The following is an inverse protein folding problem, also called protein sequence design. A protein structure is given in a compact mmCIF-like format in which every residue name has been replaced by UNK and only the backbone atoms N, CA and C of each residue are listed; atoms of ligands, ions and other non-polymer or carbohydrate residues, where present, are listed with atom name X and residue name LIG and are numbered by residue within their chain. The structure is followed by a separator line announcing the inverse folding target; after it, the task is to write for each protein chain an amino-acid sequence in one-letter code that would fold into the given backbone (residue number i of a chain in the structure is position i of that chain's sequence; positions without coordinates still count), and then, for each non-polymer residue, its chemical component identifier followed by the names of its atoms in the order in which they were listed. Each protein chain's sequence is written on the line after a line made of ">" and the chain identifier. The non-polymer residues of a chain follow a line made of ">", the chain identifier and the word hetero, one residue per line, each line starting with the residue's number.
data_IF_808438666445
#
_entry.id   IF_808438666445
#
_cell.length_a   1.000
_cell.length_b   1.000
_cell.length_c   1.000
_cell.angle_alpha   90.00
_cell.angle_beta   90.00
_cell.angle_gamma   90.00
#
_symmetry.space_group_name_H-M   'P 1'
#
loop_
_entity.id
_entity.type
_entity.pdbx_description
1 polymer ?
#
# COMPACT_ATOMS: atom_id res chain seq x y z
N UNK A 1 -5.94 -3.00 -12.19
CA UNK A 1 -5.54 -2.34 -10.93
C UNK A 1 -7.08 -2.40 -10.13
N UNK A 2 -8.22 -1.58 -10.80
CA UNK A 2 -9.19 -1.16 -10.00
C UNK A 2 -9.98 -2.73 -9.93
N UNK A 3 -10.41 -3.54 -10.66
CA UNK A 3 -10.70 -4.47 -10.84
C UNK A 3 -10.50 -5.33 -9.46
N UNK A 4 -9.28 -5.65 -9.07
CA UNK A 4 -8.29 -6.29 -7.91
C UNK A 4 -8.71 -5.69 -7.14
N UNK A 5 -8.47 -4.72 -6.69
CA UNK A 5 -9.13 -3.85 -5.58
C UNK A 5 -10.32 -3.86 -5.40
N UNK A 6 -11.18 -3.53 -6.20
CA UNK A 6 -12.96 -3.62 -6.06
C UNK A 6 -13.40 -5.80 -5.55
N UNK A 7 -12.30 -6.40 -6.37
CA UNK A 7 -12.61 -7.47 -6.23
C UNK A 7 -12.06 -8.37 -4.57
N UNK A 8 -11.36 -7.54 -4.25
CA UNK A 8 -10.98 -7.41 -2.58
C UNK A 8 -10.86 -7.04 -1.49
N UNK A 9 -11.44 -5.80 -1.94
CA UNK A 9 -11.92 -4.54 -0.84
C UNK A 9 -13.41 -4.54 -1.01
N UNK A 10 -14.07 -5.27 0.25
CA UNK A 10 -15.40 -5.49 0.36
C UNK A 10 -16.08 -4.04 0.52
N UNK A 11 -15.67 -3.15 1.23
CA UNK A 11 -16.39 -2.33 1.74
C UNK A 11 -16.24 -0.62 0.87
N UNK A 12 -15.18 -1.15 0.27
CA UNK A 12 -14.96 0.25 -0.67
C UNK A 12 -14.68 -0.27 -2.27
N UNK A 13 -15.82 0.43 -3.01
CA UNK A 13 -15.34 0.09 -4.17
C UNK A 13 -15.02 1.24 -5.15
N UNK A 14 -14.16 1.39 -5.49
CA UNK A 14 -13.43 2.66 -6.86
C UNK A 14 -14.13 2.08 -7.97
N UNK A 15 -14.97 3.52 -8.33
CA UNK A 15 -15.31 3.29 -9.72
C UNK A 15 -14.91 4.12 -10.88
N UNK A 16 -13.60 3.77 -11.38
CA UNK A 16 -12.82 4.79 -12.17
C UNK A 16 -13.14 4.93 -13.71
N UNK A 17 -13.29 5.75 -14.22
CA UNK A 17 -13.65 6.46 -15.61
C UNK A 17 -13.01 5.85 -16.94
N UNK A 18 -11.85 5.23 -16.71
CA UNK A 18 -10.86 4.77 -17.52
C UNK A 18 -11.01 3.11 -17.71
N UNK A 19 -10.79 3.21 -19.01
CA UNK A 19 -10.48 1.66 -19.31
C UNK A 19 -9.40 1.25 -19.80
N UNK A 20 -8.73 0.49 -18.46
CA UNK A 20 -7.71 -0.08 -18.66
C UNK A 20 -7.59 -1.53 -18.83
N UNK A 21 -7.46 -1.89 -20.13
CA UNK A 21 -7.15 -3.12 -20.05
C UNK A 21 -6.15 -3.70 -19.99
N UNK A 22 -6.02 -4.90 -19.23
CA UNK A 22 -4.15 -5.54 -18.37
C UNK A 22 -4.55 -6.43 -19.16
N UNK A 23 -3.67 -6.64 -20.06
CA UNK A 23 -2.96 -7.63 -20.53
C UNK A 23 -1.37 -8.13 -19.98
N UNK A 24 -1.94 -9.16 -19.61
CA UNK A 24 -1.09 -10.20 -18.71
C UNK A 24 -1.07 -10.88 -17.36
N UNK A 25 0.05 -11.05 -16.42
CA UNK A 25 -0.58 -11.95 -14.96
C UNK A 25 -0.22 -10.49 -14.35
N UNK A 26 -1.32 -10.41 -14.03
CA UNK A 26 -1.41 -9.19 -12.95
C UNK A 26 -2.30 -9.50 -11.92
N UNK A 27 -1.39 -9.49 -10.76
CA UNK A 27 -2.26 -9.82 -9.42
C UNK A 27 -2.25 -8.68 -8.65
N UNK A 28 -2.32 -9.34 -7.28
CA UNK A 28 -2.42 -8.40 -6.14
C UNK A 28 -1.17 -7.62 -5.96
N UNK A 29 0.42 -7.77 -5.96
CA UNK A 29 1.21 -7.51 -5.99
C UNK A 29 1.52 -6.07 -6.76
N UNK A 30 1.06 -6.33 -8.27
CA UNK A 30 1.21 -5.23 -9.25
C UNK A 30 0.20 -4.28 -9.13
N UNK A 31 -0.42 -4.75 -8.46
CA UNK A 31 -1.68 -3.55 -8.33
C UNK A 31 -2.07 -2.94 -6.78
N UNK A 32 -1.24 -3.74 -6.03
CA UNK A 32 -1.11 -2.58 -4.80
C UNK A 32 0.22 -1.43 -5.40
N UNK A 33 1.13 -1.69 -6.43
CA UNK A 33 2.53 -0.75 -6.44
C UNK A 33 1.77 -0.06 -7.41
N UNK A 34 0.61 0.01 -7.97
CA UNK A 34 0.02 0.82 -9.20
C UNK A 34 -0.93 1.88 -8.28
N UNK A 35 -1.11 1.08 -7.28
CA UNK A 35 -2.02 2.26 -6.67
C UNK A 35 -1.36 3.32 -5.51
N UNK A 36 0.17 2.48 -5.03
CA UNK A 36 1.18 3.79 -4.76
C UNK A 36 1.05 4.88 -5.63
N UNK A 37 1.25 4.32 -6.93
CA UNK A 37 1.52 5.40 -7.58
C UNK A 37 0.64 6.26 -7.88
N UNK A 38 -0.30 6.31 -8.02
CA UNK A 38 -1.63 7.09 -8.19
C UNK A 38 -1.52 8.25 -7.34
N UNK A 39 -0.96 7.79 -5.96
CA UNK A 39 -0.68 9.20 -4.44
C UNK A 39 -2.26 9.36 -4.71
N UNK A 40 -2.85 9.03 -5.05
CA UNK A 40 -4.54 9.32 -4.76
C UNK A 40 -4.75 8.51 -3.45
N UNK A 41 -5.41 9.01 -2.29
CA UNK A 41 -5.83 8.94 -0.79
C UNK A 41 -6.58 7.81 -0.79
N UNK A 42 -7.86 7.84 -1.91
CA UNK A 42 -8.90 6.66 -1.64
C UNK A 42 -8.62 5.33 -2.51
N UNK A 43 -7.67 5.78 -3.04
CA UNK A 43 -7.35 4.28 -4.34
C UNK A 43 -6.18 3.81 -3.07
N UNK A 44 -5.28 4.42 -2.60
CA UNK A 44 -4.53 3.93 -1.85
C UNK A 44 -4.83 3.20 -0.42
N UNK A 45 -6.05 3.81 0.07
CA UNK A 45 -6.96 3.19 1.31
C UNK A 45 -7.15 1.82 1.18
N UNK A 46 -8.05 2.03 0.08
CA UNK A 46 -8.69 0.62 -0.80
C UNK A 46 -7.65 -0.64 -0.81
N UNK A 47 -6.51 0.00 -1.31
CA UNK A 47 -5.60 -1.02 -1.57
C UNK A 47 -4.86 -1.79 -0.54
N UNK A 48 -4.85 -1.44 1.18
CA UNK A 48 -4.96 -2.03 2.07
C UNK A 48 -4.78 -3.57 1.74
N UNK A 49 -6.59 -3.53 1.61
CA UNK A 49 -6.66 -5.06 1.59
C UNK A 49 -5.93 -6.26 1.04
N UNK A 50 -5.64 -5.88 -0.08
CA UNK A 50 -4.42 -6.82 -0.60
C UNK A 50 -3.52 -7.06 -0.49
N UNK A 51 -2.96 -6.53 0.90
CA UNK A 51 -1.91 -6.76 1.86
C UNK A 51 -2.08 -8.39 2.18
N UNK A 52 -3.79 -8.95 2.30
CA UNK A 52 -4.18 -10.25 3.04
C UNK A 52 -3.71 -11.40 1.66
N UNK A 53 -4.07 -11.01 0.28
CA UNK A 53 -3.79 -11.53 -0.48
C UNK A 53 -2.14 -11.96 -1.26
N UNK A 54 -1.50 -10.84 -1.10
CA UNK A 54 0.10 -11.03 -0.99
C UNK A 54 0.23 -12.17 -0.91
N UNK A 55 1.29 -13.05 -2.21
CA UNK A 55 1.62 -14.29 -1.65
C UNK A 55 3.55 -14.05 -1.87
N UNK A 56 3.47 -13.29 -2.78
CA UNK A 56 4.63 -13.07 -3.15
C UNK A 56 5.91 -12.29 -2.47
N UNK A 57 6.36 -11.57 -1.97
CA UNK A 57 6.39 -10.76 -0.94
C UNK A 57 8.04 -10.23 -1.57
N UNK A 58 8.53 -11.24 -1.79
CA UNK A 58 10.41 -11.29 -2.34
C UNK A 58 9.74 -10.31 -4.37
N UNK A 59 8.36 -10.76 -4.80
CA UNK A 59 8.36 -10.05 -6.10
C UNK A 59 8.30 -8.43 -5.59
N UNK A 60 6.85 -8.70 -4.86
CA UNK A 60 6.76 -7.28 -4.20
C UNK A 60 7.56 -6.45 -4.14
N UNK A 61 8.90 -6.44 -3.14
CA UNK A 61 10.08 -5.92 -2.86
C UNK A 61 10.66 -5.89 -3.83
N UNK A 62 11.09 -6.41 -4.88
CA UNK A 62 11.39 -6.42 -6.50
C UNK A 62 10.87 -4.96 -6.62
N UNK A 63 9.58 -4.88 -7.38
CA UNK A 63 8.94 -3.95 -8.23
C UNK A 63 9.01 -3.07 -7.25
N UNK A 64 8.77 -3.08 -5.92
CA UNK A 64 8.90 -1.65 -4.76
C UNK A 64 10.14 -0.45 -4.85
N UNK A 65 11.42 -1.69 -5.02
CA UNK A 65 12.74 -1.14 -5.53
C UNK A 65 13.09 -0.30 -6.53
N UNK A 66 12.45 -1.34 -7.86
CA UNK A 66 12.19 -0.80 -8.76
C UNK A 66 11.58 0.91 -9.17
N UNK A 67 10.52 0.93 -8.73
CA UNK A 67 9.42 1.96 -8.59
C UNK A 67 10.11 3.00 -7.56
N UNK A 68 10.76 2.59 -6.47
CA UNK A 68 11.59 3.87 -5.76
C UNK A 68 10.01 4.14 -4.46
N UNK A 69 9.21 3.17 -4.56
CA UNK A 69 7.99 3.26 -3.25
C UNK A 69 7.82 2.43 -2.34
N UNK A 70 9.23 1.56 -2.56
CA UNK A 70 9.23 0.25 -1.29
C UNK A 70 9.50 0.77 0.57
N UNK A 71 9.78 2.02 0.69
CA UNK A 71 9.15 2.68 1.83
C UNK A 71 7.67 3.03 1.91
N UNK A 72 6.96 3.56 1.27
CA UNK A 72 5.58 3.29 1.17
C UNK A 72 4.89 2.06 1.48
N UNK A 73 5.15 1.08 0.26
CA UNK A 73 4.85 -0.16 0.79
C UNK A 73 5.03 -0.99 2.25
N UNK A 74 5.90 -0.70 2.93
CA UNK A 74 6.65 -1.20 4.25
C UNK A 74 6.03 -0.23 5.15
N UNK A 75 5.78 1.29 4.98
CA UNK A 75 4.74 1.56 5.81
C UNK A 75 2.84 1.45 5.49
N UNK A 76 2.68 1.31 4.65
CA UNK A 76 1.37 0.86 4.85
C UNK A 76 1.18 -0.93 5.28
N UNK A 77 2.14 -1.81 5.02
CA UNK A 77 1.93 -3.01 5.63
C UNK A 77 1.95 -2.59 6.84
N UNK A 78 2.78 -2.02 7.73
CA UNK A 78 2.76 -1.41 9.12
C UNK A 78 1.49 -1.25 9.68
N UNK A 79 1.01 -0.53 9.13
CA UNK A 79 -0.18 0.42 9.06
C UNK A 79 -1.56 -0.79 9.30
N UNK A 80 -1.18 -1.70 7.94
CA UNK A 80 -2.32 -2.59 7.53
C UNK A 80 -2.18 -3.79 8.82
N UNK A 81 -1.38 -3.85 9.24
CA UNK A 81 -1.44 -5.13 10.25
C UNK A 81 -1.53 -4.56 11.69
N UNK A 82 -1.94 -3.63 11.59
CA UNK A 82 -2.58 -2.81 13.49
C UNK A 82 -4.06 -3.34 13.04
N UNK A 83 -4.99 -3.24 11.50
CA UNK A 83 -6.20 -3.42 11.47
C UNK A 83 -6.51 -4.81 10.79
N UNK A 84 -5.26 -5.75 10.39
CA UNK A 84 -5.96 -6.58 9.99
C UNK A 84 -4.84 -7.55 9.63
N UNK A 85 -5.03 -8.63 9.55
CA UNK A 85 -4.48 -10.28 9.97
C UNK A 85 -3.40 -10.28 7.94
N UNK A 86 -2.17 -9.71 8.28
CA UNK A 86 -1.03 -9.74 6.96
C UNK A 86 -0.16 -10.67 7.46
N UNK A 87 -0.11 -11.78 6.21
CA UNK A 87 1.15 -12.77 5.95
C UNK A 87 2.40 -11.52 6.49
N UNK A 88 3.09 -12.30 7.27
CA UNK A 88 4.49 -11.89 7.83
C UNK A 88 5.34 -11.42 6.32
N UNK A 89 5.73 -10.08 6.64
CA UNK A 89 6.98 -9.75 5.28
C UNK A 89 8.38 -10.20 5.67
N UNK A 90 9.15 -10.40 4.63
CA UNK A 90 10.43 -11.15 4.58
C UNK A 90 11.36 -10.21 5.55
N UNK A 91 12.33 -10.88 6.27
CA UNK A 91 13.41 -9.50 7.20
C UNK A 91 13.51 -9.00 6.26
N UNK A 92 13.92 -8.82 4.73
CA UNK A 92 14.96 -8.27 4.17
C UNK A 92 14.23 -6.86 3.78
N UNK A 93 12.67 -6.69 4.28
CA UNK A 93 12.18 -5.51 4.25
C UNK A 93 12.40 -4.70 5.36
N UNK A 94 12.92 -5.38 6.67
CA UNK A 94 13.08 -4.48 7.90
C UNK A 94 14.32 -4.58 8.38
N UNK A 95 15.12 -4.57 6.99
CA UNK A 95 16.89 -3.96 7.43
C UNK A 95 16.95 -2.75 6.63
N UNK A 96 16.11 -2.54 6.25
CA UNK A 96 16.57 -1.35 5.27
C UNK A 96 16.44 0.36 6.04
N UNK A 97 17.44 0.91 6.69
CA UNK A 97 17.36 2.56 6.73
C UNK A 97 17.27 3.11 5.90
N UNK A 98 16.63 4.06 6.08
CA UNK A 98 16.24 5.41 5.15
C UNK A 98 16.57 6.60 6.38
N UNK A 99 16.75 7.48 5.60
CA UNK A 99 17.10 8.89 6.59
C UNK A 99 16.14 9.62 5.60
N UNK A 100 15.46 9.21 4.41
CA UNK A 100 14.58 10.43 3.19
C UNK A 100 13.11 10.26 3.89
N UNK A 101 12.79 11.35 3.92
CA UNK A 101 11.23 11.48 4.24
C UNK A 101 10.40 11.31 2.98
N UNK A 102 9.42 10.45 2.51
CA UNK A 102 8.86 10.26 1.46
C UNK A 102 7.42 10.57 1.84
N UNK A 103 6.37 11.13 0.72
CA UNK A 103 5.05 11.65 1.40
C UNK A 103 4.50 10.66 0.43
N UNK A 104 3.32 9.78 1.18
CA UNK A 104 2.76 8.91 0.86
C UNK A 104 1.68 9.31 -0.09
N UNK A 105 1.10 10.13 0.10
CA UNK A 105 -0.20 11.25 -1.42
C UNK A 105 0.60 12.57 -1.26
N UNK A 106 -0.32 13.39 -1.84
CA UNK A 106 -0.14 14.84 -1.59
C UNK A 106 -0.54 15.43 -0.13
N UNK A 107 -1.17 14.60 0.83
CA UNK A 107 -0.98 15.47 2.15
C UNK A 107 -0.11 14.54 2.70
N UNK A 108 0.48 16.04 3.85
CA UNK A 108 1.57 15.57 4.71
C UNK A 108 1.54 15.31 5.83
N UNK A 109 0.39 14.50 6.54
CA UNK A 109 0.05 14.02 7.87
C UNK A 109 0.94 12.98 8.51
N UNK A 110 0.99 13.15 9.87
CA UNK A 110 1.74 11.63 10.52
C UNK A 110 0.96 11.39 11.62
N UNK A 111 -0.60 10.93 11.30
CA UNK A 111 -1.26 10.40 12.17
C UNK A 111 -0.86 9.11 12.61
N UNK A 112 -0.21 8.18 12.04
CA UNK A 112 0.49 7.05 12.88
C UNK A 112 2.56 7.39 12.80
N UNK A 113 2.76 8.24 13.88
CA UNK A 113 4.17 9.12 14.36
C UNK A 113 5.25 7.74 14.17
N UNK A 114 4.85 6.46 15.30
CA UNK A 114 5.62 5.44 15.20
C UNK A 114 5.96 4.89 14.09
N UNK A 115 5.19 4.63 13.11
CA UNK A 115 5.09 3.82 11.85
C UNK A 115 5.78 4.92 10.99
N UNK A 116 5.18 6.05 11.00
CA UNK A 116 6.04 7.09 10.40
C UNK A 116 7.34 7.65 10.23
N UNK A 117 8.00 7.29 11.77
CA UNK A 117 9.04 7.62 12.16
C UNK A 117 10.00 6.43 11.63
N UNK A 118 9.43 5.54 11.34
CA UNK A 118 10.52 4.10 11.04
C UNK A 118 10.78 4.30 9.38
N UNK A 119 9.70 4.26 8.92
CA UNK A 119 9.98 4.43 7.36
C UNK A 119 10.17 5.20 6.66
N UNK A 120 9.92 6.53 7.67
CA UNK A 120 10.77 8.05 7.31
C UNK A 120 9.03 8.41 6.09
N UNK A 121 7.74 7.83 6.54
CA UNK A 121 6.81 8.38 4.99
C UNK A 121 5.85 9.10 5.98
N UNK A 122 5.14 10.26 5.55
CA UNK A 122 3.78 10.98 5.55
C UNK A 122 2.65 9.79 5.73
N UNK A 123 2.29 9.65 6.57
CA UNK A 123 0.56 8.84 6.39
C UNK A 123 -0.01 9.81 6.58
N UNK A 124 -1.00 9.78 5.76
CA UNK A 124 -2.36 10.98 5.69
C UNK A 124 -3.20 10.27 6.42
N UNK A 125 -3.63 8.73 6.77
CA UNK A 125 -4.92 8.07 7.21
C UNK A 125 -4.96 8.06 8.63
N UNK A 126 -6.24 8.25 8.94
CA UNK A 126 -6.70 8.34 10.29
C UNK A 126 -7.13 7.25 10.92
N UNK A 127 -7.07 6.76 12.60
CA UNK A 127 -7.74 5.41 12.64
C UNK A 127 -9.11 5.41 12.35
N UNK A 128 -9.75 6.47 11.84
CA UNK A 128 -11.01 6.07 11.50
C UNK A 128 -11.30 5.80 9.95
N UNK A 129 -10.50 6.22 9.13
CA UNK A 129 -10.45 5.69 7.88
C UNK A 129 -10.29 4.81 7.94
N UNK A 130 -9.31 3.56 8.20
CA UNK A 130 -8.90 2.37 8.65
C UNK A 130 -10.54 1.39 9.41
N UNK A 131 -11.00 2.23 10.20
CA UNK A 131 -12.22 1.09 10.79
C UNK A 131 -13.42 1.10 9.69
N UNK A 132 -13.12 1.95 8.49
CA UNK A 132 -14.61 1.67 7.74
C UNK A 132 -13.70 0.89 6.29
N UNK A 133 -12.54 0.12 6.79
CA UNK A 133 -12.32 -1.20 5.64
C UNK A 133 -12.58 -2.16 5.53
#
# INVERSE_FOLDING_TARGET
>A
MFDIINKYSPHMKLNPWYDHQVHGRYGPEEALIDAIQTENFRVILASLHLFKHIKNWPRLYRMAKEKNCWQKVGALYDVARLFMRVHQIGSRYLKVITKKWVALTQLRKKNFPEIAGRWKVYIPFNEHDMVEL
#
